data_IF_921390599292
#
_entry.id   IF_921390599292
#
_cell.length_a   1.000
_cell.length_b   1.000
_cell.length_c   1.000
_cell.angle_alpha   90.00
_cell.angle_beta   90.00
_cell.angle_gamma   90.00
#
_symmetry.space_group_name_H-M   'P 1'
#
loop_
_entity.id
_entity.type
_entity.pdbx_description
1 polymer ?
#
# COMPACT_ATOMS: atom_id res chain seq x y z
N UNK A 1 3.68 -14.43 -9.60
CA UNK A 1 3.99 -13.19 -9.29
C UNK A 1 5.53 -12.43 -9.05
N UNK A 2 6.67 -13.46 -9.56
CA UNK A 2 7.86 -12.94 -8.83
C UNK A 2 8.78 -12.22 -10.11
N UNK A 3 7.72 -11.06 -11.09
CA UNK A 3 8.67 -9.94 -11.70
C UNK A 3 8.60 -8.65 -11.22
N UNK A 4 7.75 -8.53 -10.45
CA UNK A 4 7.79 -7.13 -9.54
C UNK A 4 8.35 -6.44 -9.09
N UNK A 5 9.27 -5.34 -8.89
CA UNK A 5 10.24 -4.38 -8.42
C UNK A 5 9.84 -3.83 -7.36
N UNK A 6 8.40 -3.54 -7.45
CA UNK A 6 7.10 -2.49 -6.78
C UNK A 6 5.88 -2.94 -6.36
N UNK A 7 5.38 -2.86 -5.45
CA UNK A 7 4.02 -3.04 -5.07
C UNK A 7 3.46 -2.16 -5.06
N UNK A 8 1.85 -1.49 -5.72
CA UNK A 8 1.26 -0.89 -5.65
C UNK A 8 0.27 -0.84 -4.85
N UNK A 9 0.34 0.05 -3.92
CA UNK A 9 -1.08 0.36 -2.50
C UNK A 9 -1.92 0.90 -3.23
N UNK A 10 -3.08 0.99 -3.33
CA UNK A 10 -3.97 1.89 -3.40
C UNK A 10 -4.99 1.85 -1.95
N UNK A 11 -5.19 2.79 -1.51
CA UNK A 11 -5.16 3.38 -0.28
C UNK A 11 -7.02 3.89 -0.36
N UNK A 12 -7.99 3.05 -0.58
CA UNK A 12 -9.19 3.62 0.06
C UNK A 12 -9.73 3.51 1.38
N UNK A 13 -11.24 4.00 1.92
CA UNK A 13 -11.57 4.19 2.89
C UNK A 13 -11.67 3.05 3.86
N UNK A 14 -11.45 1.68 3.73
CA UNK A 14 -11.12 0.97 4.25
C UNK A 14 -10.14 -0.35 4.08
N UNK A 15 -8.60 0.56 3.54
CA UNK A 15 -7.40 -0.03 3.12
C UNK A 15 -6.86 -0.24 4.73
N UNK A 16 -7.16 0.09 5.77
CA UNK A 16 -6.35 0.16 7.09
C UNK A 16 -7.90 -0.71 7.96
N UNK A 17 -9.00 -1.26 7.56
CA UNK A 17 -10.07 -2.13 7.96
C UNK A 17 -9.72 -3.14 9.19
N UNK A 18 -10.26 -4.08 9.82
CA UNK A 18 -10.11 -4.93 10.01
C UNK A 18 -10.64 -5.95 8.87
N UNK A 19 -10.47 -7.10 9.11
CA UNK A 19 -10.85 -8.60 8.68
C UNK A 19 -11.82 -9.47 9.20
N UNK A 20 -12.83 -9.50 8.86
CA UNK A 20 -13.63 -10.63 10.20
C UNK A 20 -13.22 -11.51 10.17
N UNK A 21 -12.30 -12.40 9.28
CA UNK A 21 -11.14 -13.39 9.38
C UNK A 21 -9.90 -13.37 9.76
N UNK A 22 -9.57 -12.07 10.26
CA UNK A 22 -7.90 -11.43 10.54
C UNK A 22 -7.11 -12.54 11.21
N UNK A 23 -7.81 -13.30 12.57
CA UNK A 23 -7.36 -14.46 13.12
C UNK A 23 -6.68 -15.27 12.19
N UNK A 24 -7.28 -15.97 11.22
CA UNK A 24 -6.92 -16.69 9.86
C UNK A 24 -6.54 -15.97 8.98
N UNK A 25 -6.07 -14.81 8.44
CA UNK A 25 -4.68 -14.26 7.95
C UNK A 25 -3.46 -14.22 8.84
N UNK A 26 -3.83 -13.62 10.47
CA UNK A 26 -2.71 -13.62 10.55
C UNK A 26 -2.28 -11.96 10.85
N UNK A 27 -3.20 -11.08 9.94
CA UNK A 27 -2.56 -9.90 9.84
C UNK A 27 -4.09 -8.55 9.55
N UNK A 28 -3.74 -7.31 9.85
CA UNK A 28 -5.33 -6.84 9.96
C UNK A 28 -6.37 -6.80 9.18
N UNK A 29 -5.76 -7.10 7.77
CA UNK A 29 -6.88 -7.51 6.60
C UNK A 29 -5.86 -8.21 5.75
N UNK A 30 -6.67 -8.47 3.87
CA UNK A 30 -5.75 -8.95 3.04
C UNK A 30 -4.70 -8.51 2.34
N UNK A 31 -5.05 -6.93 2.47
CA UNK A 31 -4.15 -5.71 1.90
C UNK A 31 -3.10 -5.51 2.79
N UNK A 32 -3.02 -5.79 3.59
CA UNK A 32 -1.86 -5.59 5.15
C UNK A 32 -0.78 -6.78 5.24
N UNK A 33 -1.69 -8.07 5.01
CA UNK A 33 -0.52 -9.47 4.76
C UNK A 33 -0.02 -8.93 3.64
N UNK A 34 -0.42 -8.51 2.44
CA UNK A 34 0.71 -8.26 1.10
C UNK A 34 2.05 -7.01 1.19
N UNK A 35 1.48 -6.24 1.77
CA UNK A 35 2.60 -5.17 2.26
C UNK A 35 3.54 -5.39 2.94
N UNK A 36 2.88 -6.87 3.97
CA UNK A 36 4.29 -7.27 4.51
C UNK A 36 4.97 -7.69 4.08
N UNK A 37 4.63 -9.40 3.59
CA UNK A 37 5.14 -10.35 2.48
C UNK A 37 6.15 -9.50 1.25
N UNK A 38 5.18 -8.55 0.58
CA UNK A 38 5.93 -7.04 -0.19
C UNK A 38 7.37 -6.65 0.47
N UNK A 39 7.35 -6.29 1.83
CA UNK A 39 8.60 -5.60 2.43
C UNK A 39 9.16 -6.82 2.56
N UNK A 40 9.28 -8.22 3.27
CA UNK A 40 9.82 -9.25 3.18
C UNK A 40 10.78 -9.46 1.92
N UNK A 41 9.87 -9.37 0.65
CA UNK A 41 10.94 -9.91 -0.56
C UNK A 41 11.66 -8.48 -0.79
N UNK A 42 11.89 -7.33 -0.05
CA UNK A 42 12.67 -6.15 -0.69
C UNK A 42 12.27 -5.24 -1.78
N UNK A 43 10.46 -5.49 -1.93
CA UNK A 43 10.42 -4.85 -3.19
C UNK A 43 9.99 -2.76 -2.39
N UNK A 44 10.43 -2.30 -3.40
CA UNK A 44 9.63 -1.12 -3.22
C UNK A 44 8.19 -0.72 -3.00
N UNK A 45 7.53 0.16 -2.85
CA UNK A 45 6.19 0.93 -2.71
C UNK A 45 6.01 2.19 -3.36
N UNK A 46 4.72 2.18 -3.40
CA UNK A 46 3.92 3.33 -4.67
C UNK A 46 2.54 3.15 -3.83
N UNK A 47 2.30 4.81 -3.07
CA UNK A 47 1.45 4.62 -1.99
C UNK A 47 0.07 5.11 -2.47
N UNK A 48 -1.06 5.05 -3.09
CA UNK A 48 -1.88 5.96 -3.66
C UNK A 48 -2.97 6.07 -2.66
N UNK A 49 -3.26 7.57 -2.13
CA UNK A 49 -4.61 7.78 -1.61
C UNK A 49 -5.71 8.17 -2.66
N UNK A 50 -6.71 7.55 -2.52
CA UNK A 50 -7.58 8.08 -3.27
C UNK A 50 -8.43 8.87 -2.73
N UNK A 51 -8.40 9.68 -1.36
CA UNK A 51 -8.82 10.88 -0.51
C UNK A 51 -7.49 11.19 0.48
N UNK A 52 -7.18 12.59 0.25
CA UNK A 52 -5.84 12.31 1.51
C UNK A 52 -6.45 12.36 2.73
N UNK A 53 -7.60 11.83 3.05
CA UNK A 53 -7.93 11.75 4.75
C UNK A 53 -7.94 9.91 4.78
N UNK A 54 -7.88 9.05 3.62
CA UNK A 54 -7.80 7.90 3.92
C UNK A 54 -6.97 7.36 4.96
N UNK A 55 -7.06 6.52 5.41
CA UNK A 55 -6.68 6.00 6.68
C UNK A 55 -5.16 5.07 5.74
N UNK A 56 -4.29 5.02 6.04
CA UNK A 56 -3.15 4.82 5.56
C UNK A 56 -2.51 3.15 6.41
N UNK A 57 -2.34 1.75 5.64
CA UNK A 57 -1.78 0.88 6.28
C UNK A 57 -0.84 1.13 7.29
N UNK A 58 -0.53 0.87 8.56
CA UNK A 58 0.33 1.11 9.45
C UNK A 58 1.81 0.00 8.51
N UNK A 59 1.85 -0.85 8.06
CA UNK A 59 2.99 -1.35 7.59
C UNK A 59 3.48 -0.91 6.68
N UNK A 60 2.99 0.56 5.86
CA UNK A 60 3.63 0.84 5.13
C UNK A 60 4.54 2.11 5.39
N UNK A 61 4.59 2.49 6.39
CA UNK A 61 5.49 3.73 7.14
C UNK A 61 6.68 3.48 7.10
N UNK A 62 7.52 4.32 7.09
CA UNK A 62 8.91 4.02 7.37
C UNK A 62 9.62 2.56 6.10
N UNK A 63 8.66 2.87 4.71
CA UNK A 63 9.08 1.34 3.69
C UNK A 63 9.81 2.77 2.80
N UNK A 64 9.76 3.71 2.63
CA UNK A 64 10.35 4.48 1.73
C UNK A 64 9.06 5.26 0.25
N UNK A 65 8.16 4.33 0.57
CA UNK A 65 7.20 4.63 -0.48
C UNK A 65 6.95 6.20 -1.18
N UNK A 66 6.78 5.67 -2.52
CA UNK A 66 6.75 7.28 -2.95
C UNK A 66 5.23 7.16 -2.98
N UNK A 67 4.40 8.88 -2.83
CA UNK A 67 2.97 8.67 -2.36
C UNK A 67 2.65 9.80 -3.42
N UNK A 68 0.83 9.06 -4.07
CA UNK A 68 0.43 9.72 -4.45
C UNK A 68 -0.96 10.90 -3.55
N UNK A 69 -1.63 11.71 -3.13
CA UNK A 69 -2.36 12.11 -2.11
C UNK A 69 -3.19 12.39 -3.14
N UNK A 70 -3.70 12.16 -4.72
CA UNK A 70 -5.12 12.10 -4.83
C UNK A 70 -4.68 11.10 -6.07
N UNK A 71 -6.06 10.80 -6.63
CA UNK A 71 -6.11 9.43 -7.62
C UNK A 71 -6.59 10.10 -8.97
N UNK A 72 -5.31 10.81 -9.43
CA UNK A 72 -5.26 12.02 -10.43
C UNK A 72 -4.02 10.93 -11.16
N UNK A 73 -3.71 10.88 -12.95
CA UNK A 73 -2.65 10.15 -13.48
C UNK A 73 -0.96 11.10 -13.35
N UNK A 74 -1.53 12.36 -12.81
CA UNK A 74 -0.56 13.23 -13.28
C UNK A 74 0.46 12.98 -11.49
N UNK A 75 -0.33 13.13 -10.29
CA UNK A 75 -0.24 12.12 -9.03
C UNK A 75 0.70 11.18 -9.07
N UNK A 76 0.00 10.30 -9.85
CA UNK A 76 0.56 8.38 -10.24
C UNK A 76 1.62 8.55 -10.29
N UNK A 77 2.26 9.38 -11.62
CA UNK A 77 3.03 9.24 -12.61
C UNK A 77 4.64 9.54 -11.53
N UNK A 78 4.10 10.58 -11.17
CA UNK A 78 5.13 11.73 -10.06
C UNK A 78 5.30 10.44 -9.02
N UNK A 79 4.66 9.85 -8.47
CA UNK A 79 4.88 8.87 -7.30
C UNK A 79 5.46 7.62 -7.75
N UNK A 80 5.11 7.13 -9.28
CA UNK A 80 5.69 5.66 -9.32
C UNK A 80 7.55 6.51 -9.79
N UNK A 81 7.68 7.69 -10.27
CA UNK A 81 9.05 8.34 -10.79
C UNK A 81 9.73 8.28 -9.43
N UNK A 82 8.96 8.77 -8.65
CA UNK A 82 10.06 8.84 -7.03
C UNK A 82 10.15 7.63 -6.27
N UNK A 83 9.56 6.49 -6.29
CA UNK A 83 9.38 4.84 -5.81
C UNK A 83 11.10 4.44 -6.19
#
# INVERSE_FOLDING_TARGET
MHQSTHTLVIIGEHANSYHPDRDKIGERNWQWWEIVKSAEENKGFIAVKIKPDNAVPTPLYDKGAGWAYSFRVDSILKAIDNA
#
